data_IF_494723949840
#
_entry.id   IF_494723949840
#
_cell.length_a   1.000
_cell.length_b   1.000
_cell.length_c   1.000
_cell.angle_alpha   90.00
_cell.angle_beta   90.00
_cell.angle_gamma   90.00
#
_symmetry.space_group_name_H-M   'P 1'
#
loop_
_entity.id
_entity.type
_entity.pdbx_description
1 polymer ?
#
# COMPACT_ATOMS: atom_id res chain seq x y z
N UNK A 1 6.05 30.11 1.04
CA UNK A 1 5.42 28.76 -0.08
C UNK A 1 5.30 27.70 0.89
N UNK A 2 3.97 27.65 0.53
CA UNK A 2 2.78 27.19 1.24
C UNK A 2 3.40 25.57 1.65
N UNK A 3 2.78 25.25 2.96
CA UNK A 3 3.08 23.98 3.26
C UNK A 3 1.92 23.06 2.75
N UNK A 4 2.25 22.20 1.38
CA UNK A 4 1.80 20.95 1.25
C UNK A 4 1.99 20.13 2.03
N UNK A 5 1.31 19.57 3.38
CA UNK A 5 0.84 18.76 3.86
C UNK A 5 1.12 17.67 3.16
N UNK A 6 2.19 16.89 3.62
CA UNK A 6 3.10 15.86 2.75
C UNK A 6 1.79 14.45 3.54
N UNK A 7 0.76 14.34 2.68
CA UNK A 7 -0.30 13.63 3.16
C UNK A 7 0.69 11.97 3.41
N UNK A 8 0.32 11.50 4.78
CA UNK A 8 0.99 10.37 4.95
C UNK A 8 -0.07 9.44 5.19
N UNK A 9 -0.05 8.16 4.22
CA UNK A 9 -1.00 7.09 4.73
C UNK A 9 -0.12 5.91 5.10
N UNK A 10 -0.83 4.87 6.28
CA UNK A 10 0.39 3.95 6.38
C UNK A 10 -0.81 2.82 5.63
N UNK A 11 0.14 1.62 5.05
CA UNK A 11 -0.45 0.86 4.14
C UNK A 11 -0.18 -0.57 4.95
N UNK A 12 -1.46 -0.98 4.76
CA UNK A 12 -1.34 -2.50 5.56
C UNK A 12 -1.56 -3.70 4.73
N UNK A 13 -1.32 -4.56 4.49
CA UNK A 13 -0.71 -5.78 4.26
C UNK A 13 -2.20 -6.29 3.26
N UNK A 14 -2.94 -6.06 3.43
CA UNK A 14 -4.43 -6.29 3.27
C UNK A 14 -4.63 -5.64 1.76
N UNK A 15 -4.39 -4.27 2.08
CA UNK A 15 -4.12 -3.03 0.90
C UNK A 15 -2.84 -3.98 -0.60
N UNK A 16 -1.83 -4.46 -0.05
CA UNK A 16 -0.85 -5.07 -0.78
C UNK A 16 -1.77 -5.91 -1.93
N UNK A 17 -2.39 -6.92 -0.68
CA UNK A 17 -2.92 -8.02 -1.42
C UNK A 17 -3.82 -8.12 -2.27
N UNK A 18 -4.76 -7.24 -2.31
CA UNK A 18 -5.90 -6.51 -2.70
C UNK A 18 -5.11 -5.97 -3.81
N UNK A 19 -4.33 -5.24 -3.72
CA UNK A 19 -3.77 -4.94 -5.03
C UNK A 19 -2.92 -6.02 -6.34
N UNK A 20 -2.24 -6.94 -5.69
CA UNK A 20 -1.80 -8.34 -6.75
C UNK A 20 -2.73 -8.74 -6.62
N UNK A 21 -4.08 -8.87 -6.60
CA UNK A 21 -5.65 -9.56 -7.04
C UNK A 21 -6.20 -8.84 -7.78
N UNK A 22 -6.34 -7.63 -7.81
CA UNK A 22 -7.22 -6.70 -8.70
C UNK A 22 -8.65 -6.42 -7.73
N UNK A 23 -8.79 -6.29 -6.33
CA UNK A 23 -9.13 -6.34 -5.72
C UNK A 23 -9.13 -5.19 -4.67
N UNK A 24 -9.34 -4.12 -4.99
CA UNK A 24 -8.72 -2.88 -4.34
C UNK A 24 -10.24 -2.08 -4.96
N UNK A 25 -10.86 -1.70 -3.66
CA UNK A 25 -11.66 -0.64 -4.17
C UNK A 25 -11.46 0.85 -4.56
N UNK A 26 -12.22 1.59 -5.27
CA UNK A 26 -11.76 2.48 -6.63
C UNK A 26 -11.04 3.53 -5.51
N UNK A 27 -11.46 3.72 -4.18
CA UNK A 27 -10.71 4.99 -3.49
C UNK A 27 -9.45 4.15 -2.61
N UNK A 28 -9.28 2.83 -2.61
CA UNK A 28 -7.56 2.11 -2.37
C UNK A 28 -6.81 2.48 -3.52
N UNK A 29 -7.27 2.03 -4.81
CA UNK A 29 -6.75 1.93 -6.00
C UNK A 29 -6.02 3.45 -6.33
N UNK A 30 -7.02 4.67 -6.12
CA UNK A 30 -6.69 6.13 -6.14
C UNK A 30 -5.37 6.43 -5.25
N UNK A 31 -5.79 5.65 -4.04
CA UNK A 31 -4.49 6.44 -3.00
C UNK A 31 -3.21 5.96 -3.14
N UNK A 32 -3.32 4.25 -3.74
CA UNK A 32 -2.08 3.39 -4.18
C UNK A 32 -1.63 4.29 -5.50
N UNK A 33 -2.24 4.91 -6.45
CA UNK A 33 -1.91 5.94 -7.53
C UNK A 33 -1.25 6.89 -7.26
N UNK A 34 -2.25 7.62 -6.02
CA UNK A 34 -1.43 8.64 -5.77
C UNK A 34 0.13 8.38 -4.80
N UNK A 35 0.34 7.35 -4.35
CA UNK A 35 1.51 6.86 -3.61
C UNK A 35 2.77 6.74 -5.09
N UNK A 36 2.25 5.58 -5.81
CA UNK A 36 3.09 5.58 -6.87
C UNK A 36 3.23 7.37 -7.93
N UNK A 37 2.96 7.82 -8.04
CA UNK A 37 3.37 9.33 -8.62
C UNK A 37 4.04 10.11 -7.81
N UNK A 38 3.73 9.92 -6.20
CA UNK A 38 4.74 10.68 -5.52
C UNK A 38 4.03 11.83 -4.73
N UNK A 39 2.61 11.92 -4.91
CA UNK A 39 1.66 12.93 -4.52
C UNK A 39 1.21 12.39 -2.66
N UNK A 40 1.28 11.15 -2.82
CA UNK A 40 1.29 10.83 -0.92
C UNK A 40 2.42 9.75 -0.57
N UNK A 41 2.64 10.24 0.70
CA UNK A 41 4.18 9.48 1.34
C UNK A 41 3.30 8.00 1.82
N UNK A 42 3.27 6.66 0.99
CA UNK A 42 2.66 5.78 1.46
C UNK A 42 4.15 5.19 2.87
N UNK A 43 3.62 4.77 4.19
CA UNK A 43 4.95 4.01 5.14
C UNK A 43 3.77 2.53 5.16
N UNK A 44 5.29 1.62 4.95
CA UNK A 44 4.89 0.68 5.46
C UNK A 44 5.37 0.10 6.49
N UNK A 45 4.83 -0.55 7.57
CA UNK A 45 5.24 -0.69 9.07
C UNK A 45 5.73 -1.41 8.89
N UNK A 46 7.20 -2.23 9.53
CA UNK A 46 7.94 -3.51 9.46
C UNK A 46 7.09 -4.60 9.52
N UNK A 47 6.11 -4.70 10.66
CA UNK A 47 5.25 -5.82 10.93
C UNK A 47 4.40 -6.04 8.90
N UNK A 48 4.25 -4.91 8.65
CA UNK A 48 3.24 -5.76 6.93
C UNK A 48 4.50 -5.95 6.11
N UNK A 49 5.47 -5.85 6.02
CA UNK A 49 6.71 -6.18 5.42
C UNK A 49 6.92 -8.22 5.49
N UNK A 50 6.95 -8.49 7.58
CA UNK A 50 6.94 -9.46 7.21
C UNK A 50 5.48 -10.29 6.93
N UNK A 51 4.29 -10.07 7.41
CA UNK A 51 3.26 -10.55 6.63
C UNK A 51 2.88 -10.80 5.63
N UNK A 52 3.52 -9.95 4.53
CA UNK A 52 3.43 -9.99 3.42
C UNK A 52 4.09 -10.89 2.81
N UNK A 53 5.61 -11.19 3.49
CA UNK A 53 6.77 -12.15 2.92
C UNK A 53 6.07 -13.36 3.25
N UNK A 54 5.49 -13.61 4.73
CA UNK A 54 4.73 -14.73 5.21
C UNK A 54 4.31 -15.07 3.88
N UNK A 55 2.72 -13.96 3.50
CA UNK A 55 2.17 -14.52 2.54
C UNK A 55 2.74 -15.12 1.42
N UNK A 56 3.48 -14.55 0.78
CA UNK A 56 4.54 -15.16 -0.09
C UNK A 56 5.25 -16.84 -0.08
N UNK A 57 5.55 -16.26 0.91
CA UNK A 57 6.48 -17.40 1.59
C UNK A 57 5.48 -18.89 1.21
N UNK A 58 4.18 -18.61 1.56
CA UNK A 58 2.79 -19.53 1.78
C UNK A 58 2.40 -19.67 0.29
N UNK A 59 2.71 -19.63 -0.87
CA UNK A 59 2.66 -19.06 -2.30
C UNK A 59 1.20 -18.66 -2.33
N UNK A 60 0.47 -17.85 -1.35
CA UNK A 60 -0.89 -17.21 -1.41
C UNK A 60 -0.77 -15.48 -1.93
N UNK A 61 0.72 -15.09 -2.34
CA UNK A 61 0.58 -14.15 -3.65
C UNK A 61 2.22 -14.55 -4.50
N UNK A 62 1.79 -14.26 -5.70
CA UNK A 62 2.45 -14.45 -6.79
C UNK A 62 4.06 -14.15 -6.60
#
# INVERSE_FOLDING_TARGET
MGGEKNRKVVVDTYALMAMVFGELSSKAENIMCSIYKGEVTGIVPETVAYEYTIQWYKGRIP
#
